data_IF_186114794641
#
_entry.id   IF_186114794641
#
_cell.length_a   1.000
_cell.length_b   1.000
_cell.length_c   1.000
_cell.angle_alpha   90.00
_cell.angle_beta   90.00
_cell.angle_gamma   90.00
#
_symmetry.space_group_name_H-M   'P 1'
#
loop_
_entity.id
_entity.type
_entity.pdbx_description
1 polymer ?
#
# COMPACT_ATOMS: atom_id res chain seq x y z
N UNK A 1 -1.48 6.22 -9.60
CA UNK A 1 -0.89 6.65 -8.10
C UNK A 1 1.05 6.42 -8.06
N UNK A 2 0.98 6.58 -7.17
CA UNK A 2 2.95 7.26 -6.86
C UNK A 2 3.90 5.79 -6.32
N UNK A 3 2.73 5.22 -5.05
CA UNK A 3 2.99 3.82 -3.97
C UNK A 3 1.34 3.25 -3.70
N UNK A 4 1.36 2.06 -3.92
CA UNK A 4 0.78 1.22 -3.24
C UNK A 4 1.14 0.12 -1.61
N UNK A 5 0.81 0.60 -0.70
CA UNK A 5 0.75 -0.04 0.13
C UNK A 5 0.10 -1.17 0.67
N UNK A 6 0.65 -2.35 0.35
CA UNK A 6 -0.68 -3.62 0.80
C UNK A 6 0.28 -4.39 2.63
N UNK A 7 -1.22 -4.66 3.15
CA UNK A 7 -0.74 -5.06 4.10
C UNK A 7 -0.53 -6.53 4.50
N UNK A 8 0.04 -7.23 5.22
CA UNK A 8 0.30 -8.92 5.59
C UNK A 8 -0.33 -9.20 5.19
N UNK A 9 -1.70 -10.00 5.97
CA UNK A 9 -2.49 -10.30 5.58
C UNK A 9 -3.71 -9.80 4.82
N UNK A 10 -3.31 -8.97 3.55
CA UNK A 10 -4.17 -9.09 2.31
C UNK A 10 -4.54 -10.41 1.50
N UNK A 11 -5.69 -10.56 1.64
CA UNK A 11 -6.12 -11.87 0.74
C UNK A 11 -5.03 -11.99 -0.76
N UNK A 12 -4.40 -13.38 -1.01
CA UNK A 12 -3.11 -13.63 -1.81
C UNK A 12 -3.76 -13.75 -2.91
N UNK A 13 -5.57 -13.86 -3.74
CA UNK A 13 -5.74 -13.34 -4.58
C UNK A 13 -5.55 -11.83 -5.07
N UNK A 14 -6.13 -10.93 -4.05
CA UNK A 14 -6.00 -9.25 -4.19
C UNK A 14 -4.77 -9.12 -4.17
N UNK A 15 -3.71 -9.54 -4.09
CA UNK A 15 -2.66 -9.09 -3.75
C UNK A 15 -1.58 -9.63 -5.15
N UNK A 16 -1.80 -10.45 -5.53
CA UNK A 16 -1.68 -10.41 -6.95
C UNK A 16 -2.46 -9.84 -8.32
N UNK A 17 -3.52 -9.59 -7.61
CA UNK A 17 -4.07 -8.92 -8.46
C UNK A 17 -3.51 -7.20 -8.61
N UNK A 18 -3.39 -6.73 -7.55
CA UNK A 18 -2.85 -4.98 -7.14
C UNK A 18 -1.59 -5.35 -7.62
N UNK A 19 -0.67 -6.08 -7.36
CA UNK A 19 0.60 -6.05 -7.86
C UNK A 19 0.77 -6.33 -9.28
N UNK A 20 0.05 -7.07 -10.02
CA UNK A 20 0.09 -7.16 -11.41
C UNK A 20 -0.62 -6.11 -11.99
N UNK A 21 -1.57 -5.40 -11.43
CA UNK A 21 -1.91 -3.89 -12.10
C UNK A 21 -1.14 -2.50 -12.02
N UNK A 22 -0.60 -2.90 -10.39
CA UNK A 22 0.67 -1.53 -10.46
C UNK A 22 2.17 -2.20 -11.17
N UNK A 23 2.13 -3.31 -11.44
CA UNK A 23 3.28 -3.51 -12.63
C UNK A 23 3.11 -3.26 -13.62
N UNK A 24 1.81 -3.26 -14.30
CA UNK A 24 1.79 -2.67 -15.83
C UNK A 24 2.04 -1.37 -15.86
N UNK A 25 1.48 -0.69 -14.58
CA UNK A 25 1.50 0.41 -14.59
C UNK A 25 2.42 1.46 -14.20
N UNK A 26 3.90 0.63 -13.86
CA UNK A 26 4.82 1.01 -13.16
C UNK A 26 5.25 1.95 -11.88
N UNK A 27 4.35 1.20 -11.00
CA UNK A 27 3.66 1.74 -9.49
C UNK A 27 4.78 1.00 -8.78
N UNK A 28 5.33 1.27 -7.69
CA UNK A 28 6.00 0.62 -6.99
C UNK A 28 5.45 0.55 -6.18
N UNK A 29 5.39 -0.77 -5.12
CA UNK A 29 4.63 -1.93 -4.38
C UNK A 29 5.44 -1.74 -3.11
N UNK A 30 4.70 -1.63 -2.03
CA UNK A 30 5.40 -1.49 -0.72
C UNK A 30 4.51 -2.32 0.10
N UNK A 31 5.23 -3.53 0.52
CA UNK A 31 4.53 -4.45 1.28
C UNK A 31 5.09 -4.28 3.24
N UNK A 32 3.83 -3.48 3.27
CA UNK A 32 3.78 -3.18 5.17
C UNK A 32 3.39 -4.42 5.98
N UNK A 33 4.21 -4.78 6.86
CA UNK A 33 4.68 -5.81 7.78
C UNK A 33 3.60 -6.17 8.49
N UNK A 34 2.94 -5.24 9.24
CA UNK A 34 1.29 -5.24 10.30
C UNK A 34 0.80 -5.52 9.12
N UNK A 35 -0.35 -5.89 9.85
CA UNK A 35 -1.45 -6.52 9.15
C UNK A 35 -2.60 -5.34 9.13
N UNK A 36 -4.11 -5.80 8.51
CA UNK A 36 -4.83 -4.44 7.97
C UNK A 36 -5.46 -3.77 9.30
N UNK A 37 -5.66 -4.17 10.55
CA UNK A 37 -6.18 -3.33 11.53
C UNK A 37 -4.88 -2.36 11.74
N UNK A 38 -3.63 -2.76 12.13
CA UNK A 38 -2.46 -2.15 11.80
C UNK A 38 -2.17 -0.92 10.83
N UNK A 39 -2.98 -1.13 9.67
CA UNK A 39 -2.49 0.21 8.81
C UNK A 39 -3.74 0.59 8.73
N UNK A 40 -4.85 0.21 9.09
CA UNK A 40 -5.76 0.94 9.24
C UNK A 40 -5.87 2.08 10.69
N UNK A 41 -4.95 1.56 10.97
CA UNK A 41 -4.73 2.65 12.32
C UNK A 41 -3.83 3.20 12.22
N UNK A 42 -2.86 2.93 11.18
CA UNK A 42 -1.58 4.22 10.70
C UNK A 42 -2.15 5.21 10.25
N UNK A 43 -3.53 5.01 9.12
CA UNK A 43 -4.70 5.89 8.46
C UNK A 43 -5.11 6.77 9.30
N UNK A 44 -5.38 6.61 10.92
CA UNK A 44 -6.36 6.67 11.55
C UNK A 44 -7.57 6.68 11.11
N UNK A 45 -7.99 5.38 10.75
CA UNK A 45 -9.15 4.85 10.59
C UNK A 45 -9.29 3.56 11.51
N UNK A 46 -10.92 3.87 12.10
CA UNK A 46 -11.20 2.56 12.60
C UNK A 46 -11.79 1.60 12.22
N UNK A 47 -11.77 1.55 10.62
CA UNK A 47 -11.94 0.23 10.15
C UNK A 47 -10.63 -0.39 9.62
N UNK A 48 -10.73 -1.72 8.85
CA UNK A 48 -9.35 -2.49 8.41
C UNK A 48 -9.10 -1.77 7.10
N UNK A 49 -7.97 -1.89 7.02
CA UNK A 49 -7.34 -1.09 5.47
C UNK A 49 -6.37 -2.06 5.13
N UNK A 50 -6.45 -3.19 3.79
CA UNK A 50 -5.96 -4.12 3.38
C UNK A 50 -5.20 -3.71 2.24
N UNK A 51 -5.12 -2.40 1.55
CA UNK A 51 -4.52 -1.49 0.32
C UNK A 51 -4.80 -0.30 0.56
N UNK A 52 -3.60 0.73 0.16
CA UNK A 52 -3.63 2.08 0.57
C UNK A 52 -2.81 2.24 -1.33
N UNK A 53 -3.83 3.40 -1.61
CA UNK A 53 -2.71 3.65 -3.03
C UNK A 53 -2.48 5.27 -3.02
N UNK A 54 -1.45 5.33 -2.85
CA UNK A 54 -1.17 6.91 -3.05
C UNK A 54 -1.14 7.88 -3.93
N UNK A 55 -2.14 8.80 -4.08
CA UNK A 55 -2.18 9.27 -5.45
C UNK A 55 -1.34 10.61 -5.32
N UNK A 56 -0.93 11.19 -4.33
CA UNK A 56 -0.01 12.52 -4.11
C UNK A 56 0.35 12.24 -3.11
N UNK A 57 1.65 12.46 -2.25
CA UNK A 57 2.51 12.19 -0.90
C UNK A 57 2.28 13.30 -0.91
N UNK A 58 1.35 14.79 -0.87
CA UNK A 58 2.09 16.10 -1.09
C UNK A 58 3.30 16.52 0.07
N UNK A 59 3.25 16.61 1.25
CA UNK A 59 4.87 17.08 1.72
C UNK A 59 5.67 15.83 2.78
N UNK A 60 4.89 14.77 2.29
CA UNK A 60 5.29 12.93 2.84
C UNK A 60 6.32 12.88 2.06
N UNK A 61 7.46 12.88 2.75
CA UNK A 61 8.43 11.60 2.46
C UNK A 61 8.11 10.28 2.16
N UNK A 62 6.76 9.70 1.60
CA UNK A 62 6.42 8.51 2.05
C UNK A 62 7.15 7.45 0.54
N UNK A 63 6.90 8.34 -0.52
CA UNK A 63 7.52 8.27 -1.49
C UNK A 63 9.42 7.88 -1.38
N UNK A 64 10.27 8.59 -0.97
CA UNK A 64 11.49 8.51 -1.07
C UNK A 64 12.21 7.48 -0.62
N UNK A 65 11.41 6.47 0.44
CA UNK A 65 11.77 5.65 1.80
C UNK A 65 11.43 4.12 0.91
N UNK A 66 10.74 4.60 0.32
CA UNK A 66 10.52 2.79 -0.69
C UNK A 66 11.73 2.50 -2.25
N UNK A 67 12.71 1.63 -1.69
CA UNK A 67 13.44 1.26 -2.79
C UNK A 67 13.05 1.04 -4.10
N UNK A 68 13.23 1.37 -5.40
CA UNK A 68 12.88 0.79 -6.69
C UNK A 68 13.02 -0.22 -7.15
#
# INVERSE_FOLDING_TARGET
GKLIILANNCPPLRKSEIEYYAMLSKISVHHFHGNNVDLGTACGKYYRVCCLSILDPGDSDIITTVPQ
#
